data_IF_494442530857
#
_entry.id   IF_494442530857
#
_cell.length_a   1.000
_cell.length_b   1.000
_cell.length_c   1.000
_cell.angle_alpha   90.00
_cell.angle_beta   90.00
_cell.angle_gamma   90.00
#
_symmetry.space_group_name_H-M   'P 1'
#
loop_
_entity.id
_entity.type
_entity.pdbx_description
1 polymer ?
#
# COMPACT_ATOMS: atom_id res chain seq x y z
N UNK A 1 -11.93 34.43 13.17
CA UNK A 1 -10.53 34.23 12.01
C UNK A 1 -10.35 32.44 11.72
N UNK A 2 -11.17 31.66 10.95
CA UNK A 2 -10.48 30.79 10.65
C UNK A 2 -9.39 30.50 10.01
N UNK A 3 -8.14 29.91 10.52
CA UNK A 3 -6.90 29.53 10.20
C UNK A 3 -7.11 28.01 9.23
N UNK A 4 -7.30 28.54 8.26
CA UNK A 4 -7.25 27.60 7.36
C UNK A 4 -6.04 26.13 7.16
N UNK A 5 -6.17 25.72 8.42
CA UNK A 5 -5.51 24.15 9.15
C UNK A 5 -5.79 23.31 8.45
N UNK A 6 -5.76 22.44 7.31
CA UNK A 6 -6.12 21.19 7.33
C UNK A 6 -7.05 20.38 8.17
N UNK A 7 -8.32 21.23 8.27
CA UNK A 7 -8.97 20.75 9.65
C UNK A 7 -10.62 20.85 8.87
N UNK A 8 -11.34 20.52 7.91
CA UNK A 8 -12.16 20.64 7.32
C UNK A 8 -13.12 19.33 8.03
N UNK A 9 -12.26 18.58 8.38
CA UNK A 9 -13.00 16.92 9.26
C UNK A 9 -13.35 18.10 10.56
N UNK A 10 -12.34 18.05 11.14
CA UNK A 10 -12.93 18.62 12.74
C UNK A 10 -13.48 19.70 12.53
N UNK A 11 -13.54 20.85 11.64
CA UNK A 11 -14.43 21.74 11.78
C UNK A 11 -15.69 21.73 11.35
N UNK A 12 -15.80 20.76 10.66
CA UNK A 12 -17.25 19.72 10.08
C UNK A 12 -17.79 19.25 11.47
N UNK A 13 -16.98 18.56 12.50
CA UNK A 13 -17.46 18.01 13.39
C UNK A 13 -18.04 18.97 14.97
N UNK A 14 -16.60 19.82 15.03
CA UNK A 14 -17.32 21.09 15.62
C UNK A 14 -18.44 21.53 15.53
N UNK A 15 -19.18 21.80 14.27
CA UNK A 15 -20.08 22.35 14.12
C UNK A 15 -21.74 21.63 14.13
N UNK A 16 -21.68 20.01 14.04
CA UNK A 16 -21.89 19.16 13.89
C UNK A 16 -22.90 18.10 14.98
N UNK A 17 -21.20 18.28 15.71
CA UNK A 17 -21.51 17.44 17.35
C UNK A 17 -20.89 17.92 18.32
N UNK A 18 -20.77 17.51 18.82
CA UNK A 18 -20.47 17.86 20.54
C UNK A 18 -19.15 18.24 20.30
N UNK A 19 -18.18 19.12 21.14
CA UNK A 19 -16.93 19.75 20.89
C UNK A 19 -15.89 18.27 22.20
N UNK A 20 -16.68 17.65 22.36
CA UNK A 20 -15.83 16.38 23.28
C UNK A 20 -15.59 15.06 22.05
N UNK A 21 -16.98 14.97 21.80
CA UNK A 21 -16.69 14.02 20.44
C UNK A 21 -15.69 14.11 19.46
N UNK A 22 -15.44 15.70 18.68
CA UNK A 22 -14.90 16.21 17.64
C UNK A 22 -13.44 15.80 18.08
N UNK A 23 -13.27 16.35 19.53
CA UNK A 23 -11.94 16.43 19.73
C UNK A 23 -11.57 14.35 19.91
N UNK A 24 -12.17 13.61 20.43
CA UNK A 24 -11.90 12.32 20.12
C UNK A 24 -11.46 11.74 19.05
N UNK A 25 -12.17 12.07 17.96
CA UNK A 25 -12.25 11.76 16.41
C UNK A 25 -11.26 12.66 15.54
N UNK A 26 -11.03 13.15 16.06
CA UNK A 26 -9.61 14.36 15.97
C UNK A 26 -7.99 13.59 16.05
N UNK A 27 -7.99 13.03 18.08
CA UNK A 27 -7.57 12.38 18.21
C UNK A 27 -7.00 11.20 17.28
N UNK A 28 -8.13 9.89 17.37
CA UNK A 28 -7.98 8.92 16.66
C UNK A 28 -7.76 9.19 15.21
N UNK A 29 -7.97 10.41 14.41
CA UNK A 29 -7.30 10.47 12.78
C UNK A 29 -5.92 10.73 12.82
N UNK A 30 -5.10 11.86 13.62
CA UNK A 30 -3.57 12.00 14.09
C UNK A 30 -3.35 10.63 14.26
N UNK A 31 -4.42 9.40 15.06
CA UNK A 31 -3.23 8.14 15.08
C UNK A 31 -3.50 7.03 14.03
N UNK A 32 -4.73 6.83 13.47
CA UNK A 32 -4.75 6.39 12.53
C UNK A 32 -3.86 6.58 10.76
N UNK A 33 -3.45 7.96 10.63
CA UNK A 33 -2.80 9.04 10.01
C UNK A 33 -1.34 8.46 10.22
N UNK A 34 -0.61 8.53 11.92
CA UNK A 34 0.58 7.88 11.73
C UNK A 34 0.99 6.32 11.71
N UNK A 35 -0.74 5.88 11.86
CA UNK A 35 0.00 4.60 11.99
C UNK A 35 -0.20 3.99 10.30
N UNK A 36 -0.88 4.80 10.16
CA UNK A 36 -0.77 4.29 7.89
C UNK A 36 0.68 5.09 7.71
N UNK A 37 0.95 5.65 7.86
CA UNK A 37 2.36 5.99 7.32
C UNK A 37 3.75 5.29 8.07
N UNK A 38 3.30 4.74 9.47
CA UNK A 38 4.33 3.57 10.01
C UNK A 38 3.93 2.17 9.18
N UNK A 39 3.25 1.52 8.40
CA UNK A 39 2.81 0.80 7.63
C UNK A 39 2.89 0.80 6.51
N UNK A 40 2.86 1.89 5.25
CA UNK A 40 3.09 2.20 4.23
C UNK A 40 5.12 2.37 4.07
N UNK A 41 5.73 2.83 5.16
CA UNK A 41 7.11 2.65 5.45
C UNK A 41 7.50 1.52 5.55
N UNK A 42 6.71 0.90 6.73
CA UNK A 42 7.07 -0.62 6.83
C UNK A 42 7.20 -1.34 5.61
N UNK A 43 6.15 -1.29 4.78
CA UNK A 43 5.97 -2.08 3.32
C UNK A 43 7.01 -1.98 2.56
N UNK A 44 7.54 -0.08 2.03
CA UNK A 44 8.54 0.03 1.48
C UNK A 44 9.72 -0.52 1.97
N UNK A 45 10.19 -0.47 3.26
CA UNK A 45 11.57 -1.18 3.83
C UNK A 45 12.01 -2.43 3.56
N UNK A 46 10.44 -3.32 3.71
CA UNK A 46 10.21 -4.94 3.78
C UNK A 46 10.40 -4.97 1.65
N UNK A 47 10.28 -3.85 0.80
CA UNK A 47 10.49 -4.27 -0.07
C UNK A 47 11.55 -4.18 -0.65
N UNK A 48 12.49 -2.79 0.13
CA UNK A 48 13.75 -2.78 0.14
C UNK A 48 14.99 -3.90 0.29
N UNK A 49 14.31 -4.66 0.97
CA UNK A 49 15.32 -6.11 1.50
C UNK A 49 15.46 -7.05 0.77
N UNK A 50 14.57 -6.83 -0.28
CA UNK A 50 14.84 -7.25 -1.94
C UNK A 50 16.18 -7.25 -1.98
N UNK A 51 16.51 -6.02 -2.37
CA UNK A 51 17.95 -5.87 -2.99
C UNK A 51 18.83 -6.04 -1.82
N UNK A 52 18.51 -4.93 -0.63
CA UNK A 52 19.56 -5.50 0.29
C UNK A 52 18.84 -6.35 1.38
N UNK A 53 19.32 -7.31 1.73
CA UNK A 53 18.69 -8.39 2.33
C UNK A 53 19.19 -7.80 3.99
N UNK A 54 20.19 -7.30 4.02
CA UNK A 54 20.66 -7.09 5.63
C UNK A 54 20.50 -5.93 6.08
N UNK A 55 19.21 -5.37 5.32
CA UNK A 55 18.08 -4.17 6.22
C UNK A 55 17.41 -4.23 7.44
N UNK A 56 17.89 -3.72 8.73
CA UNK A 56 17.25 -3.74 9.72
C UNK A 56 15.98 -3.27 9.45
N UNK A 57 14.67 -3.61 9.55
CA UNK A 57 13.11 -3.04 9.02
C UNK A 57 12.73 -1.91 9.82
N UNK A 58 12.89 -2.25 11.00
CA UNK A 58 12.28 -1.42 12.45
C UNK A 58 12.82 -0.20 12.72
N UNK A 59 14.58 -0.23 12.21
CA UNK A 59 15.14 0.80 12.45
C UNK A 59 15.35 1.49 11.22
N UNK A 60 15.14 1.30 9.84
CA UNK A 60 15.30 1.76 8.87
C UNK A 60 13.45 2.77 8.93
N UNK A 61 12.64 1.92 9.03
CA UNK A 61 11.25 2.83 8.94
C UNK A 61 11.23 3.72 10.13
N UNK A 62 12.32 3.62 11.24
CA UNK A 62 12.15 4.75 12.12
C UNK A 62 12.67 5.89 11.39
N UNK A 63 13.94 5.47 10.86
CA UNK A 63 14.79 6.39 10.60
C UNK A 63 14.13 7.41 9.39
N UNK A 64 13.48 6.51 8.44
CA UNK A 64 13.09 7.43 7.01
C UNK A 64 11.72 8.29 7.81
N UNK A 65 10.91 7.81 8.81
CA UNK A 65 9.41 8.52 9.61
C UNK A 65 10.47 9.87 10.26
N UNK A 66 11.44 9.59 11.15
CA UNK A 66 12.41 10.55 11.53
C UNK A 66 12.42 11.92 10.52
N UNK A 67 13.17 11.26 9.40
CA UNK A 67 13.73 12.23 8.22
C UNK A 67 12.31 13.05 7.77
N UNK A 68 11.72 12.09 7.17
CA UNK A 68 10.14 13.44 6.72
C UNK A 68 9.86 14.47 8.10
N UNK A 69 9.63 14.13 9.20
CA UNK A 69 9.03 14.57 10.31
C UNK A 69 10.28 16.14 10.29
N UNK A 70 11.07 15.59 10.43
CA UNK A 70 12.17 16.86 10.29
C UNK A 70 12.02 17.80 9.08
N UNK A 71 11.83 17.12 8.23
CA UNK A 71 11.42 18.16 7.11
C UNK A 71 10.23 18.76 6.80
N UNK A 72 9.15 18.20 7.70
CA UNK A 72 7.96 19.12 7.89
C UNK A 72 8.49 20.34 8.86
N UNK A 73 9.16 20.12 9.55
CA UNK A 73 9.53 20.48 11.17
C UNK A 73 10.26 21.82 10.45
N UNK A 74 11.06 21.83 9.14
CA UNK A 74 11.84 22.57 8.06
C UNK A 74 10.71 23.66 7.54
N UNK A 75 9.55 23.27 7.48
CA UNK A 75 8.36 23.96 6.76
C UNK A 75 8.44 23.71 5.37
N UNK A 76 9.03 22.79 4.68
CA UNK A 76 8.73 22.09 3.40
C UNK A 76 7.28 22.14 3.02
N UNK A 77 6.69 22.98 2.05
CA UNK A 77 5.80 23.38 1.41
C UNK A 77 5.36 21.88 0.78
N UNK A 78 4.35 21.21 0.82
CA UNK A 78 3.66 20.27 -0.11
C UNK A 78 3.46 20.33 -2.11
N UNK A 79 3.36 19.95 -2.43
CA UNK A 79 3.63 20.71 -4.34
C UNK A 79 2.54 19.89 -4.36
N UNK A 80 1.68 20.16 -5.31
CA UNK A 80 0.25 20.05 -5.42
C UNK A 80 1.01 19.02 -7.38
N UNK A 81 2.17 19.85 -7.74
CA UNK A 81 2.75 19.40 -9.22
C UNK A 81 3.75 17.85 -8.68
N UNK A 82 4.07 17.80 -7.92
CA UNK A 82 4.96 16.52 -7.58
C UNK A 82 3.91 15.42 -7.08
N UNK A 83 2.99 15.69 -6.13
CA UNK A 83 2.05 14.88 -5.58
C UNK A 83 1.18 14.34 -6.78
N UNK A 84 0.77 15.36 -7.88
CA UNK A 84 0.62 14.85 -9.02
C UNK A 84 1.06 14.30 -9.70
N UNK A 85 1.98 14.50 -10.06
CA UNK A 85 3.14 13.57 -10.94
C UNK A 85 3.41 12.33 -10.14
N UNK A 86 3.40 12.00 -8.98
CA UNK A 86 3.89 10.67 -8.21
C UNK A 86 2.59 9.82 -8.64
N UNK A 87 1.29 10.44 -8.36
CA UNK A 87 0.29 10.05 -8.54
C UNK A 87 -0.01 9.17 -10.01
N UNK A 88 0.47 9.91 -11.17
CA UNK A 88 0.28 10.01 -12.63
C UNK A 88 0.80 8.17 -12.83
N UNK A 89 2.62 8.33 -12.55
CA UNK A 89 3.62 7.42 -11.98
C UNK A 89 3.49 6.26 -11.26
N UNK A 90 2.45 5.78 -10.28
CA UNK A 90 1.88 5.08 -9.61
C UNK A 90 0.42 4.15 -10.02
N UNK A 91 -0.41 5.09 -10.82
CA UNK A 91 -1.10 4.69 -11.76
C UNK A 91 -0.62 3.94 -12.80
N UNK A 92 -0.19 4.56 -13.92
CA UNK A 92 0.78 4.17 -14.93
C UNK A 92 1.26 2.79 -14.29
N UNK A 93 2.63 2.56 -13.10
CA UNK A 93 3.38 1.54 -13.11
C UNK A 93 2.07 0.24 -12.72
N UNK A 94 0.98 0.92 -11.94
CA UNK A 94 -0.30 -0.74 -11.62
C UNK A 94 -0.89 -0.98 -12.46
N UNK A 95 -1.25 -0.18 -13.24
CA UNK A 95 -2.01 -0.29 -14.78
C UNK A 95 -1.13 -1.22 -15.85
N UNK A 96 0.70 -0.88 -15.84
CA UNK A 96 1.40 -1.89 -16.46
C UNK A 96 1.57 -3.30 -16.25
N UNK A 97 1.93 -3.34 -14.58
CA UNK A 97 2.04 -4.30 -13.87
C UNK A 97 0.66 -5.56 -14.17
N UNK A 98 -0.54 -4.89 -13.52
CA UNK A 98 -2.14 -5.04 -13.31
C UNK A 98 -2.18 -5.98 -14.90
N UNK A 99 -1.82 -5.55 -16.17
CA UNK A 99 -2.45 -5.79 -17.69
C UNK A 99 -0.93 -7.00 -17.64
N UNK A 100 0.01 -6.99 -17.11
CA UNK A 100 0.96 -8.10 -17.63
C UNK A 100 0.89 -9.37 -16.72
N UNK A 101 0.43 -8.92 -15.39
CA UNK A 101 0.39 -10.43 -14.78
C UNK A 101 -1.61 -10.58 -15.07
N UNK A 102 -2.19 -10.30 -15.63
CA UNK A 102 -3.67 -10.26 -16.20
C UNK A 102 -3.49 -11.32 -17.17
N UNK A 103 -2.30 -11.11 -18.30
CA UNK A 103 -1.93 -11.99 -18.95
C UNK A 103 -1.81 -13.40 -19.11
N UNK A 104 -0.62 -12.96 -18.26
CA UNK A 104 -0.37 -14.47 -17.16
C UNK A 104 -1.07 -15.50 -16.68
N UNK A 105 -2.10 -14.07 -15.58
CA UNK A 105 -3.05 -14.95 -15.48
C UNK A 105 -4.16 -16.11 -16.07
N UNK A 106 -4.26 -15.87 -17.72
CA UNK A 106 -5.37 -16.27 -18.41
C UNK A 106 -4.88 -17.55 -19.05
N UNK A 107 -3.16 -17.45 -19.19
CA UNK A 107 -2.43 -18.32 -19.63
C UNK A 107 -2.63 -19.93 -18.89
N UNK A 108 -2.02 -19.16 -17.95
CA UNK A 108 -1.74 -20.15 -16.22
C UNK A 108 -3.36 -19.84 -15.20
N UNK A 109 -4.45 -20.55 -15.94
CA UNK A 109 -5.52 -20.47 -15.18
C UNK A 109 -6.03 -21.57 -14.11
N UNK A 110 -4.56 -22.37 -14.28
CA UNK A 110 -4.75 -23.68 -13.40
C UNK A 110 -3.95 -22.86 -12.39
N UNK A 111 -3.85 -21.86 -11.80
CA UNK A 111 -3.12 -21.62 -10.74
C UNK A 111 -4.37 -20.71 -10.19
N UNK A 112 -4.71 -20.03 -10.44
CA UNK A 112 -5.96 -19.90 -9.29
C UNK A 112 -7.58 -20.68 -9.19
N UNK A 113 -7.64 -21.30 -10.48
CA UNK A 113 -8.52 -22.59 -9.92
C UNK A 113 -7.52 -23.51 -8.79
N UNK A 114 -6.88 -23.55 -8.87
CA UNK A 114 -6.13 -24.42 -8.01
C UNK A 114 -6.11 -23.86 -6.05
N UNK A 115 -5.64 -22.47 -6.29
CA UNK A 115 -6.08 -21.61 -4.79
C UNK A 115 -7.18 -21.68 -4.52
N UNK A 116 -8.01 -21.61 -5.21
CA UNK A 116 -9.84 -21.46 -5.02
C UNK A 116 -10.28 -22.79 -4.59
N UNK A 117 -9.73 -23.78 -4.73
CA UNK A 117 -10.29 -25.75 -4.67
C UNK A 117 -9.56 -26.15 -3.77
N UNK A 118 -8.20 -25.53 -3.41
CA UNK A 118 -7.47 -26.22 -2.34
C UNK A 118 -6.82 -25.04 -1.15
N UNK A 119 -8.33 -24.27 -0.99
CA UNK A 119 -8.19 -22.85 -0.11
C UNK A 119 -7.67 -23.57 0.98
N UNK A 120 -6.02 -23.01 1.31
CA UNK A 120 -5.37 -23.30 2.81
C UNK A 120 -5.89 -22.00 3.59
N UNK A 121 -5.93 -21.96 5.36
CA UNK A 121 -5.81 -20.57 6.28
C UNK A 121 -4.84 -20.85 6.93
N UNK A 122 -4.12 -19.93 6.47
CA UNK A 122 -2.72 -19.56 7.89
C UNK A 122 -3.45 -19.75 9.01
N UNK A 123 -2.42 -20.15 10.22
CA UNK A 123 -2.64 -19.79 11.39
C UNK A 123 -2.12 -18.15 11.61
N UNK A 124 -3.42 -17.92 12.42
CA UNK A 124 -3.32 -16.23 12.80
C UNK A 124 -2.33 -16.34 14.31
N UNK A 125 -1.67 -15.19 14.27
CA UNK A 125 -1.57 -14.76 15.66
C UNK A 125 -2.43 -13.35 16.40
N UNK A 126 -3.03 -14.01 17.45
CA UNK A 126 -4.40 -13.08 17.84
C UNK A 126 -3.74 -12.88 19.27
N UNK A 127 -3.42 -11.89 20.52
CA UNK A 127 -2.81 -11.01 22.05
C UNK A 127 -1.83 -12.51 22.52
N UNK A 128 -1.50 -12.72 21.56
CA UNK A 128 -0.38 -13.71 22.11
C UNK A 128 -0.70 -15.41 21.85
N UNK A 129 -2.02 -15.66 21.30
CA UNK A 129 -2.56 -16.33 21.04
C UNK A 129 -2.20 -17.42 19.96
N UNK A 130 -1.88 -18.35 19.22
CA UNK A 130 -2.00 -18.62 18.03
C UNK A 130 -3.42 -19.46 17.88
N UNK A 131 -4.63 -18.84 16.34
CA UNK A 131 -5.90 -19.21 16.16
C UNK A 131 -5.72 -19.72 14.92
N UNK A 132 -5.92 -21.52 15.44
CA UNK A 132 -6.21 -22.06 14.06
C UNK A 132 -6.66 -21.08 12.21
N UNK A 133 -6.39 -21.83 11.44
CA UNK A 133 -6.65 -21.10 10.36
C UNK A 133 -8.49 -21.86 10.09
N UNK A 134 -9.30 -21.03 9.91
CA UNK A 134 -10.29 -21.52 9.65
C UNK A 134 -10.89 -20.12 8.91
N UNK A 135 -11.53 -21.19 7.74
CA UNK A 135 -12.86 -19.66 7.07
C UNK A 135 -13.22 -18.46 7.75
N UNK A 136 -13.68 -18.34 8.85
CA UNK A 136 -13.97 -17.25 10.08
C UNK A 136 -12.72 -16.41 10.06
N UNK A 137 -11.59 -16.84 10.48
CA UNK A 137 -10.68 -16.04 10.75
C UNK A 137 -9.85 -15.41 9.53
N UNK A 138 -10.36 -16.36 8.58
CA UNK A 138 -9.50 -15.53 7.52
C UNK A 138 -10.46 -14.39 7.18
N UNK A 139 -11.69 -14.72 6.93
CA UNK A 139 -12.95 -13.54 6.80
C UNK A 139 -12.82 -12.41 7.59
N UNK A 140 -12.15 -12.70 9.47
CA UNK A 140 -11.87 -11.56 9.54
C UNK A 140 -10.91 -10.56 9.77
N UNK A 141 -10.05 -11.10 9.81
CA UNK A 141 -8.37 -10.64 10.10
C UNK A 141 -7.87 -10.49 8.16
N UNK A 142 -8.85 -11.41 7.07
CA UNK A 142 -8.80 -10.29 5.69
C UNK A 142 -9.64 -9.34 5.51
N UNK A 143 -10.38 -8.87 5.70
CA UNK A 143 -11.35 -8.11 5.70
C UNK A 143 -10.56 -6.80 6.60
N UNK A 144 -10.36 -7.05 8.12
CA UNK A 144 -9.62 -5.48 8.59
C UNK A 144 -8.43 -5.58 7.40
N UNK A 145 -7.41 -6.00 7.19
CA UNK A 145 -6.24 -5.81 6.36
C UNK A 145 -6.87 -5.25 5.20
N UNK A 146 -8.07 -5.64 4.67
CA UNK A 146 -8.53 -5.07 3.40
C UNK A 146 -8.97 -3.60 3.90
N UNK A 147 -9.71 -3.25 4.63
CA UNK A 147 -9.81 -1.89 4.87
C UNK A 147 -8.66 -1.45 4.72
N UNK A 148 -7.32 -0.90 4.85
CA UNK A 148 -6.60 -0.16 4.95
C UNK A 148 -6.35 0.25 3.75
N UNK A 149 -6.78 -0.52 2.48
CA UNK A 149 -6.81 -0.47 0.75
C UNK A 149 -7.89 0.67 0.76
N UNK A 150 -8.70 0.90 2.16
CA UNK A 150 -10.03 2.09 1.80
C UNK A 150 -9.84 3.07 1.93
N UNK A 151 -8.94 3.21 3.75
CA UNK A 151 -8.57 4.57 3.89
C UNK A 151 -7.99 5.50 2.67
N UNK A 152 -8.14 6.67 3.30
CA UNK A 152 -6.82 8.17 2.89
C UNK A 152 -8.12 8.86 1.94
N UNK A 153 -9.55 8.43 1.87
CA UNK A 153 -10.90 9.72 1.72
C UNK A 153 -10.73 10.77 2.41
N UNK A 154 -10.49 10.50 3.99
CA UNK A 154 -10.47 11.39 5.34
C UNK A 154 -9.90 12.97 4.38
N UNK A 155 -8.63 12.60 3.82
CA UNK A 155 -7.85 13.51 3.46
C UNK A 155 -8.16 14.16 2.60
N UNK A 156 -9.58 14.17 1.63
CA UNK A 156 -10.10 14.82 0.65
C UNK A 156 -10.84 15.97 1.91
N UNK A 157 -11.71 15.69 2.41
CA UNK A 157 -12.37 16.44 3.69
C UNK A 157 -11.60 17.24 4.34
N UNK A 158 -10.27 16.79 5.12
CA UNK A 158 -9.49 18.08 5.51
C UNK A 158 -8.82 19.03 4.35
N UNK A 159 -9.19 19.15 3.18
CA UNK A 159 -8.20 20.40 2.17
C UNK A 159 -9.69 20.76 1.47
N UNK A 160 -10.73 20.42 1.97
CA UNK A 160 -12.30 21.05 1.10
C UNK A 160 -12.18 22.28 1.02
N UNK A 161 -11.80 23.38 1.89
CA UNK A 161 -11.51 24.60 2.04
C UNK A 161 -10.63 25.02 1.00
N UNK A 162 -9.71 24.43 0.38
CA UNK A 162 -8.92 24.37 -0.86
C UNK A 162 -9.60 24.00 -2.36
N UNK A 163 -11.14 23.62 -1.83
CA UNK A 163 -11.41 23.13 -3.15
C UNK A 163 -12.13 24.12 -3.79
N UNK A 164 -12.40 24.35 -5.13
CA UNK A 164 -13.24 25.03 -5.83
C UNK A 164 -14.68 24.17 -5.90
N UNK A 165 -15.96 24.83 -5.29
CA UNK A 165 -17.39 24.83 -5.29
C UNK A 165 -17.44 23.12 -6.67
N UNK A 166 -18.42 22.35 -5.82
CA UNK A 166 -18.13 20.82 -6.46
C UNK A 166 -17.20 20.46 -6.79
N UNK A 167 -16.09 20.51 -6.73
CA UNK A 167 -15.12 19.65 -6.85
C UNK A 167 -14.63 18.40 -5.95
N UNK A 168 -15.60 18.81 -4.60
CA UNK A 168 -14.95 17.08 -3.38
C UNK A 168 -16.19 16.11 -3.98
N UNK A 169 -17.02 16.32 -4.48
CA UNK A 169 -17.66 15.47 -4.96
C UNK A 169 -17.19 14.25 -6.30
N UNK A 170 -16.58 15.27 -6.75
CA UNK A 170 -15.99 14.43 -8.20
C UNK A 170 -14.62 13.72 -7.45
N UNK A 171 -13.96 14.49 -6.62
CA UNK A 171 -12.89 13.97 -5.50
C UNK A 171 -13.26 12.18 -5.23
N UNK A 172 -14.46 12.33 -4.71
CA UNK A 172 -14.67 11.63 -3.46
C UNK A 172 -15.17 10.30 -4.96
N UNK A 173 -15.89 10.31 -5.91
CA UNK A 173 -16.37 9.88 -6.60
C UNK A 173 -15.54 8.85 -7.83
N UNK A 174 -14.12 9.72 -8.02
CA UNK A 174 -13.26 9.39 -8.76
C UNK A 174 -11.96 8.35 -8.12
N UNK A 175 -11.76 8.90 -7.00
CA UNK A 175 -11.18 8.19 -5.29
C UNK A 175 -11.67 6.15 -5.45
N UNK A 176 -13.07 6.56 -5.36
CA UNK A 176 -13.93 5.41 -4.87
C UNK A 176 -13.82 4.34 -5.89
N UNK A 177 -14.18 4.99 -7.36
CA UNK A 177 -14.08 4.06 -8.54
C UNK A 177 -12.41 3.68 -9.04
N UNK A 178 -11.63 4.62 -8.57
CA UNK A 178 -9.93 3.76 -9.20
C UNK A 178 -9.89 3.07 -8.29
N UNK A 179 -10.09 3.12 -6.74
CA UNK A 179 -9.03 2.57 -5.88
C UNK A 179 -10.04 1.06 -6.19
N UNK A 180 -11.36 1.38 -6.25
CA UNK A 180 -11.91 -0.29 -6.29
C UNK A 180 -11.51 -1.04 -7.52
N UNK A 181 -11.60 -0.61 -8.65
CA UNK A 181 -10.40 -1.14 -10.04
C UNK A 181 -9.49 -1.62 -9.49
N UNK A 182 -8.57 -0.69 -9.08
CA UNK A 182 -7.41 -1.51 -8.55
C UNK A 182 -7.55 -2.64 -7.57
N UNK A 183 -7.88 -2.72 -6.11
CA UNK A 183 -8.02 -3.64 -5.54
C UNK A 183 -8.86 -4.67 -5.76
N UNK A 184 -9.77 -4.83 -6.48
CA UNK A 184 -10.40 -5.72 -7.15
C UNK A 184 -9.11 -6.46 -8.05
N UNK A 185 -8.73 -5.77 -9.30
CA UNK A 185 -7.73 -6.16 -10.18
C UNK A 185 -6.56 -6.82 -9.61
N UNK A 186 -5.80 -6.20 -8.24
CA UNK A 186 -4.73 -6.50 -7.95
C UNK A 186 -5.05 -7.93 -6.75
N UNK A 187 -6.29 -8.10 -6.44
CA UNK A 187 -6.66 -9.54 -5.36
C UNK A 187 -6.56 -10.41 -6.43
N UNK A 188 -7.30 -10.24 -8.18
CA UNK A 188 -7.65 -11.33 -8.86
C UNK A 188 -6.16 -11.51 -9.68
N UNK A 189 -5.29 -10.57 -9.71
CA UNK A 189 -3.90 -10.91 -10.06
C UNK A 189 -3.20 -11.61 -8.87
N UNK A 190 -2.83 -11.08 -8.30
CA UNK A 190 -2.16 -11.96 -6.93
C UNK A 190 -2.26 -13.58 -6.60
N UNK A 191 -3.70 -13.81 -6.91
CA UNK A 191 -4.10 -15.18 -6.81
C UNK A 191 -3.86 -15.87 -8.23
N UNK A 192 -3.72 -15.30 -9.12
CA UNK A 192 -3.63 -15.72 -10.56
C UNK A 192 -2.67 -15.85 -10.98
N UNK A 193 -1.43 -15.34 -10.28
CA UNK A 193 0.43 -15.59 -10.65
C UNK A 193 0.73 -16.35 -9.69
N UNK A 194 0.23 -16.22 -8.25
CA UNK A 194 1.04 -16.89 -7.00
C UNK A 194 0.03 -17.86 -6.43
N UNK A 195 0.89 -19.18 -6.46
CA UNK A 195 0.24 -20.03 -5.57
C UNK A 195 0.03 -19.62 -4.13
N UNK A 196 -1.02 -20.51 -3.40
CA UNK A 196 -0.93 -20.43 -1.96
C UNK A 196 0.15 -20.27 -1.23
N UNK A 197 0.53 -20.91 -1.56
CA UNK A 197 1.77 -22.50 -0.50
C UNK A 197 2.88 -22.23 -1.60
N UNK A 198 3.91 -22.65 -1.02
CA UNK A 198 5.49 -22.92 -1.25
C UNK A 198 6.46 -21.94 -1.60
N UNK A 199 7.60 -22.25 -2.24
CA UNK A 199 8.90 -21.09 -1.96
C UNK A 199 8.63 -19.82 -2.42
N UNK A 200 7.97 -19.72 -4.24
CA UNK A 200 7.31 -18.53 -4.76
C UNK A 200 6.06 -18.09 -4.16
N UNK A 201 5.21 -18.90 -2.95
CA UNK A 201 3.89 -18.60 -2.84
C UNK A 201 3.94 -17.84 -1.95
N UNK A 202 2.35 -17.46 -1.71
CA UNK A 202 1.95 -15.52 -1.45
C UNK A 202 2.22 -16.19 0.08
N UNK A 203 2.26 -17.18 0.89
CA UNK A 203 2.50 -17.10 2.14
C UNK A 203 4.15 -16.61 2.92
N UNK A 204 4.88 -17.43 1.98
CA UNK A 204 6.50 -17.48 2.10
C UNK A 204 6.86 -15.70 2.06
N UNK A 205 6.19 -14.99 0.88
CA UNK A 205 6.58 -13.97 0.18
C UNK A 205 5.50 -12.84 0.81
N UNK A 206 4.83 -12.94 1.93
CA UNK A 206 3.84 -11.94 2.70
C UNK A 206 3.91 -10.84 2.84
N UNK A 207 5.29 -10.20 2.54
CA UNK A 207 5.97 -8.85 2.78
C UNK A 207 6.04 -7.95 1.88
N UNK A 208 5.86 -8.66 0.58
CA UNK A 208 6.34 -7.79 -1.03
C UNK A 208 5.53 -8.64 -1.71
N UNK A 209 4.31 -9.11 -1.81
CA UNK A 209 3.78 -9.92 -2.65
C UNK A 209 3.58 -8.72 -3.99
N UNK A 210 3.39 -8.29 -3.85
CA UNK A 210 3.42 -7.72 -5.40
C UNK A 210 4.21 -7.34 -6.14
N UNK A 211 5.56 -7.58 -5.13
CA UNK A 211 6.87 -7.62 -5.86
C UNK A 211 6.86 -8.93 -6.53
N UNK A 212 6.74 -9.80 -5.89
CA UNK A 212 7.05 -11.29 -5.98
C UNK A 212 5.86 -11.62 -7.13
N UNK A 213 4.64 -11.48 -7.49
CA UNK A 213 3.86 -11.29 -8.82
C UNK A 213 4.17 -10.74 -9.84
N UNK A 214 4.80 -9.35 -9.90
CA UNK A 214 5.79 -9.24 -10.60
C UNK A 214 6.86 -10.19 -11.37
N UNK A 215 7.90 -10.57 -10.27
CA UNK A 215 8.53 -11.61 -10.51
C UNK A 215 8.46 -12.63 -11.32
N UNK A 216 7.15 -13.25 -10.78
CA UNK A 216 7.16 -14.47 -11.46
C UNK A 216 6.54 -14.54 -13.06
N UNK A 217 5.15 -13.48 -13.13
CA UNK A 217 4.88 -13.19 -14.03
C UNK A 217 5.43 -12.19 -15.33
N UNK A 218 6.66 -11.56 -15.00
CA UNK A 218 7.36 -11.20 -16.49
C UNK A 218 8.92 -11.17 -15.44
N UNK A 219 9.32 -11.38 -14.69
CA UNK A 219 11.04 -11.30 -14.81
C UNK A 219 10.96 -10.42 -13.34
N UNK A 220 12.62 -9.86 -12.82
CA UNK A 220 12.86 -9.52 -12.59
C UNK A 220 12.91 -8.13 -12.55
N UNK A 221 12.84 -7.44 -14.19
CA UNK A 221 12.65 -5.70 -14.39
C UNK A 221 10.83 -5.82 -13.73
N UNK A 222 9.95 -6.46 -13.78
CA UNK A 222 8.61 -6.30 -13.37
C UNK A 222 8.33 -6.16 -11.45
N UNK A 223 9.58 -7.18 -11.34
CA UNK A 223 9.66 -7.19 -9.82
C UNK A 223 9.97 -5.75 -9.16
N UNK A 224 11.00 -4.90 -10.12
CA UNK A 224 11.95 -3.55 -9.58
C UNK A 224 11.11 -2.14 -10.03
N UNK A 225 9.61 -2.44 -10.43
CA UNK A 225 8.54 -1.62 -10.72
C UNK A 225 7.73 -0.91 -9.80
N UNK A 226 7.82 -2.36 -8.43
CA UNK A 226 6.94 -2.04 -7.22
C UNK A 226 7.99 -1.56 -6.22
N UNK A 227 8.98 -1.65 -6.10
CA UNK A 227 9.72 -0.72 -4.84
C UNK A 227 9.96 0.59 -5.35
N UNK A 228 9.95 0.90 -6.80
CA UNK A 228 9.93 2.25 -7.45
C UNK A 228 11.55 1.96 -7.90
N UNK A 229 11.88 2.83 -9.23
CA UNK A 229 13.05 2.46 -10.35
C UNK A 229 14.16 3.20 -9.60
N UNK A 230 14.22 3.76 -8.39
CA UNK A 230 15.22 4.70 -8.20
C UNK A 230 16.87 4.44 -8.34
N UNK A 231 17.30 3.22 -8.20
CA UNK A 231 18.61 2.44 -8.20
C UNK A 231 19.37 1.97 -9.54
N UNK A 232 18.74 2.24 -10.69
CA UNK A 232 19.63 1.80 -12.29
C UNK A 232 20.78 2.72 -12.17
N UNK A 233 21.35 3.37 -11.29
CA UNK A 233 22.05 4.48 -11.53
C UNK A 233 23.70 3.61 -10.86
N UNK A 234 23.49 2.76 -9.37
CA UNK A 234 24.47 2.23 -8.92
C UNK A 234 24.64 1.28 -8.48
N UNK A 235 24.01 -0.14 -9.40
CA UNK A 235 24.29 -1.11 -9.76
C UNK A 235 24.38 -1.65 -11.08
N UNK A 236 25.35 -0.59 -11.70
CA UNK A 236 26.06 -1.61 -12.73
C UNK A 236 26.44 -3.15 -12.40
N UNK A 237 26.49 -3.67 -13.27
CA UNK A 237 26.86 -5.65 -13.33
C UNK A 237 28.20 -5.36 -12.60
N UNK A 238 29.11 -5.37 -11.83
CA UNK A 238 30.12 -5.97 -11.77
C UNK A 238 30.69 -7.06 -12.21
N UNK A 239 30.66 -7.19 -13.65
CA UNK A 239 31.34 -8.45 -14.42
C UNK A 239 32.52 -9.37 -13.45
N UNK A 240 32.02 -10.15 -12.78
CA UNK A 240 32.75 -11.19 -12.65
C UNK A 240 33.76 -12.01 -13.78
N UNK A 241 34.74 -12.12 -14.19
CA UNK A 241 35.67 -12.66 -15.22
C UNK A 241 35.46 -14.12 -14.85
N UNK A 242 35.65 -14.67 -16.18
CA UNK A 242 35.89 -16.09 -15.95
C UNK A 242 36.93 -16.74 -16.05
N UNK A 243 37.51 -17.42 -15.48
CA UNK A 243 38.59 -18.13 -15.30
C UNK A 243 38.43 -19.47 -14.38
N UNK A 244 39.21 -20.50 -14.42
CA UNK A 244 39.42 -21.21 -15.07
C UNK A 244 39.58 -22.28 -14.40
#
# INVERSE_FOLDING_TARGET
MAISLNGGSYNALLNTTSKRFAAIVACLSILCYAAMAVVSTTTTVNNMTLIAPSLHVVLCTVGVLAAFAILMLIGIKESAIVATTLFVFHVATLTLLSLICLVYTIQHSDIIIDNFTHATYPTVGFIGASLEGSFGSALFFGFGAAMLGVTGFETSANFIEEQQPGVFRKTMRNMWSIMSLFNILLAVVNFGVLKMDGPDGIKENKYYVLAQTGLIAAGTWAQWLVPSMYLRSCAAPSSRPTSA
#
